data_IF_606569957610
#
_entry.id   IF_606569957610
#
_cell.length_a   1.000
_cell.length_b   1.000
_cell.length_c   1.000
_cell.angle_alpha   90.00
_cell.angle_beta   90.00
_cell.angle_gamma   90.00
#
_symmetry.space_group_name_H-M   'P 1'
#
loop_
_entity.id
_entity.type
_entity.pdbx_description
1 polymer ?
#
# COMPACT_ATOMS: atom_id res chain seq x y z
N UNK A 1 -15.16 17.93 7.83
CA UNK A 1 -14.91 16.97 6.69
C UNK A 1 -13.04 16.27 6.74
N UNK A 2 -13.08 15.40 6.48
CA UNK A 2 -11.60 14.84 6.20
C UNK A 2 -11.25 15.00 5.19
N UNK A 3 -10.06 15.24 4.83
CA UNK A 3 -9.08 15.58 3.25
C UNK A 3 -8.35 14.40 3.21
N UNK A 4 -8.70 14.01 1.94
CA UNK A 4 -8.20 12.80 1.28
C UNK A 4 -6.68 13.04 1.31
N UNK A 5 -5.96 12.06 1.43
CA UNK A 5 -4.28 12.82 0.72
C UNK A 5 -4.57 11.65 0.04
N UNK A 6 -2.86 11.55 -0.49
CA UNK A 6 -2.12 10.33 -1.23
C UNK A 6 -0.75 10.39 -0.58
N UNK A 7 -0.64 9.16 -0.89
CA UNK A 7 0.56 8.12 -0.10
C UNK A 7 1.21 7.48 -0.97
N UNK A 8 2.24 7.41 -1.12
CA UNK A 8 3.10 6.38 -1.61
C UNK A 8 3.94 5.57 -1.16
N UNK A 9 3.53 4.37 -0.79
CA UNK A 9 4.34 2.92 0.25
C UNK A 9 5.20 2.48 -0.26
N UNK A 10 6.57 2.16 0.04
CA UNK A 10 7.41 1.27 -0.84
C UNK A 10 8.14 0.53 0.72
N UNK A 11 8.03 -1.04 -0.41
CA UNK A 11 7.73 -2.03 1.07
C UNK A 11 9.49 -2.80 0.59
N UNK A 12 10.76 -3.13 1.63
CA UNK A 12 11.57 -3.52 1.28
C UNK A 12 11.75 -4.67 2.24
N UNK A 13 12.63 -5.51 1.38
CA UNK A 13 12.42 -7.36 2.93
C UNK A 13 12.14 -8.05 2.00
N UNK A 14 11.74 -9.07 2.58
CA UNK A 14 11.07 -10.48 1.58
C UNK A 14 10.22 -10.42 1.89
N UNK A 15 9.94 -9.84 0.51
CA UNK A 15 8.13 -9.10 0.29
C UNK A 15 7.49 -9.85 -0.53
N UNK A 16 8.22 -10.09 -1.97
CA UNK A 16 7.44 -10.61 -2.72
C UNK A 16 7.66 -12.10 -2.80
N UNK A 17 6.45 -13.12 -3.60
CA UNK A 17 5.95 -14.57 -3.22
C UNK A 17 5.97 -14.85 -1.82
N UNK A 18 5.15 -13.42 -1.19
CA UNK A 18 4.21 -14.65 -0.27
C UNK A 18 3.17 -13.42 0.27
N UNK A 19 2.44 -13.53 -0.50
CA UNK A 19 1.18 -12.64 -0.46
C UNK A 19 0.99 -11.07 -0.18
N UNK A 20 2.03 -10.27 -0.12
CA UNK A 20 2.50 -9.27 0.14
C UNK A 20 1.24 -8.27 -0.61
N UNK A 21 1.60 -8.24 -1.58
CA UNK A 21 0.91 -7.81 -2.65
C UNK A 21 -0.67 -7.89 -2.57
N UNK A 22 -1.48 -8.98 -2.44
CA UNK A 22 -2.81 -9.23 -1.91
C UNK A 22 -2.94 -9.02 -0.91
N UNK A 23 -2.06 -8.99 0.40
CA UNK A 23 -2.45 -8.46 1.73
C UNK A 23 -2.49 -7.17 1.46
N UNK A 24 -1.30 -6.36 0.80
CA UNK A 24 -2.04 -4.83 0.70
C UNK A 24 -3.61 -4.31 -0.08
N UNK A 25 -3.56 -4.98 -0.99
CA UNK A 25 -4.78 -4.96 -1.79
C UNK A 25 -6.29 -5.50 -0.84
N UNK A 26 -6.20 -6.05 -0.24
CA UNK A 26 -7.20 -6.81 0.18
C UNK A 26 -7.78 -5.82 1.79
N UNK A 27 -6.92 -5.52 1.87
CA UNK A 27 -6.49 -4.36 3.36
C UNK A 27 -7.47 -3.50 2.98
N UNK A 28 -6.61 -2.47 2.00
CA UNK A 28 -7.15 -1.49 1.35
C UNK A 28 -8.46 -1.08 0.87
N UNK A 29 -8.71 -2.25 0.28
CA UNK A 29 -10.05 -2.43 -0.35
C UNK A 29 -11.02 -2.54 0.76
N UNK A 30 -10.76 -2.96 1.52
CA UNK A 30 -11.58 -2.75 2.89
C UNK A 30 -11.99 -1.61 3.73
N UNK A 31 -10.50 -1.06 3.44
CA UNK A 31 -10.96 0.53 4.07
C UNK A 31 -11.51 1.89 2.92
N UNK A 32 -11.77 1.23 1.68
CA UNK A 32 -12.21 1.91 0.80
C UNK A 32 -11.41 2.90 0.49
N UNK A 33 -10.05 2.26 -0.09
CA UNK A 33 -8.78 3.38 0.10
C UNK A 33 -8.77 3.05 -1.96
N UNK A 34 -7.79 4.29 -2.76
CA UNK A 34 -8.27 3.85 -4.30
C UNK A 34 -6.93 4.13 -4.34
N UNK A 35 -6.35 3.74 -5.60
CA UNK A 35 -5.01 3.29 -6.12
C UNK A 35 -4.40 2.14 -6.76
N UNK A 36 -3.12 1.77 -6.05
CA UNK A 36 -3.02 0.31 -6.97
C UNK A 36 -1.51 -0.14 -5.93
N UNK A 37 -1.75 -1.64 -6.45
CA UNK A 37 -0.53 -1.86 -5.48
C UNK A 37 -0.03 -2.71 -6.66
N UNK A 38 1.66 -2.73 -6.54
CA UNK A 38 2.38 -3.76 -7.80
C UNK A 38 3.88 -4.17 -6.90
N UNK A 39 4.50 -5.26 -7.47
CA UNK A 39 5.43 -5.71 -7.03
C UNK A 39 6.74 -4.49 -7.98
N UNK A 40 7.67 -4.37 -7.82
CA UNK A 40 8.83 -3.39 -8.45
C UNK A 40 9.67 -4.99 -9.33
N UNK A 41 10.53 -3.98 -9.59
CA UNK A 41 11.72 -4.92 -10.45
C UNK A 41 12.80 -5.33 -9.46
N UNK A 42 13.30 -4.26 -8.00
CA UNK A 42 13.81 -4.70 -6.99
C UNK A 42 13.66 -5.29 -5.99
N UNK A 43 12.64 -5.80 -6.32
CA UNK A 43 12.00 -7.04 -5.28
C UNK A 43 11.50 -6.18 -4.29
N UNK A 44 11.04 -4.84 -3.92
CA UNK A 44 9.89 -4.03 -3.23
C UNK A 44 8.80 -3.96 -3.87
N UNK A 45 7.87 -4.04 -3.20
CA UNK A 45 6.33 -3.67 -3.44
C UNK A 45 5.91 -2.29 -2.82
N UNK A 46 5.16 -1.67 -3.62
CA UNK A 46 4.39 -0.66 -3.98
C UNK A 46 3.17 -0.68 -3.90
N UNK A 47 2.73 0.11 -3.35
CA UNK A 47 1.43 0.98 -3.26
C UNK A 47 0.81 2.26 -3.45
N UNK A 48 0.23 2.88 -4.19
CA UNK A 48 0.42 4.21 -4.08
C UNK A 48 -1.54 4.57 -4.06
N UNK A 49 -1.83 5.16 -2.85
CA UNK A 49 -3.11 4.91 -1.98
C UNK A 49 -3.95 6.11 -1.91
N UNK A 50 -5.13 6.57 -2.10
CA UNK A 50 -5.91 7.92 -2.08
C UNK A 50 -6.89 7.40 -1.14
N UNK A 51 -6.91 8.12 0.28
CA UNK A 51 -8.78 8.06 0.72
C UNK A 51 -7.90 9.19 2.00
N UNK A 52 -9.03 9.06 2.84
CA UNK A 52 -9.06 9.67 4.14
C UNK A 52 -7.60 9.03 5.07
N UNK A 53 -7.09 10.59 5.59
CA UNK A 53 -5.91 10.24 5.88
C UNK A 53 -5.65 9.27 6.98
N UNK A 54 -6.43 9.55 8.02
CA UNK A 54 -6.66 8.41 8.91
C UNK A 54 -6.95 6.40 8.73
N UNK A 55 -7.32 6.87 7.54
CA UNK A 55 -7.53 4.97 6.66
C UNK A 55 -5.85 4.88 6.15
N UNK A 56 -5.23 5.56 5.72
CA UNK A 56 -4.32 5.35 5.09
C UNK A 56 -3.37 5.26 6.22
N UNK A 57 -3.58 5.86 7.40
CA UNK A 57 -2.47 5.53 8.57
C UNK A 57 -2.48 3.84 8.86
N UNK A 58 -4.01 3.70 9.11
CA UNK A 58 -4.20 2.08 9.61
C UNK A 58 -3.66 1.34 8.58
N UNK A 59 -3.78 1.37 7.47
CA UNK A 59 -3.46 0.90 6.71
C UNK A 59 -1.97 0.49 6.58
N UNK A 60 -0.82 1.58 6.87
CA UNK A 60 0.66 1.35 6.83
C UNK A 60 0.88 0.94 8.06
N UNK A 61 -0.09 1.03 8.77
CA UNK A 61 0.34 -0.04 10.57
C UNK A 61 0.02 -0.86 10.19
N UNK A 62 -0.72 -1.53 9.12
CA UNK A 62 -1.43 -3.47 8.75
C UNK A 62 0.31 -3.71 7.88
N UNK A 63 0.83 -2.52 7.00
CA UNK A 63 2.13 -2.83 6.53
C UNK A 63 3.49 -3.37 7.26
N UNK A 64 3.48 -2.84 8.25
CA UNK A 64 4.57 -3.09 9.16
C UNK A 64 4.21 -4.40 9.81
N UNK A 65 3.47 -4.94 10.29
CA UNK A 65 3.04 -6.46 10.45
C UNK A 65 3.06 -7.06 9.59
N UNK A 66 2.60 -6.82 8.02
CA UNK A 66 2.75 -7.94 6.84
C UNK A 66 1.96 -9.10 7.33
N UNK A 67 2.10 -10.05 6.20
CA UNK A 67 1.87 -11.44 6.16
C UNK A 67 2.72 -12.18 6.72
N UNK A 68 2.28 -13.23 7.31
CA UNK A 68 3.11 -14.40 8.29
C UNK A 68 4.42 -14.59 7.65
N UNK A 69 4.54 -15.02 6.55
CA UNK A 69 6.03 -15.02 5.63
C UNK A 69 6.50 -13.61 5.53
N UNK A 70 6.43 -12.30 5.57
CA UNK A 70 7.06 -11.52 5.04
C UNK A 70 8.18 -11.02 6.23
N UNK A 71 9.22 -11.09 5.35
CA UNK A 71 10.47 -10.12 6.50
C UNK A 71 10.09 -8.15 5.84
N UNK A 72 10.24 -7.78 7.02
CA UNK A 72 10.44 -5.89 6.44
C UNK A 72 10.95 -5.40 6.74
N UNK A 73 12.27 -5.40 5.90
CA UNK A 73 13.19 -4.73 6.28
C UNK A 73 13.01 -3.06 6.21
N UNK A 74 12.61 -2.06 6.12
CA UNK A 74 11.71 -1.01 5.79
C UNK A 74 10.71 -0.34 4.98
N UNK A 75 9.92 0.24 5.23
CA UNK A 75 9.00 1.19 4.63
C UNK A 75 9.39 2.22 4.15
N UNK A 76 9.10 3.31 2.87
CA UNK A 76 9.45 4.42 2.61
C UNK A 76 8.17 4.76 2.34
N UNK A 77 8.14 6.28 2.69
CA UNK A 77 6.82 6.59 2.95
C UNK A 77 6.79 8.48 1.98
N UNK A 78 5.77 8.84 0.87
CA UNK A 78 6.21 9.14 0.32
C UNK A 78 4.90 10.32 0.49
N UNK A 79 4.75 11.48 -0.08
CA UNK A 79 3.22 12.17 -0.58
C UNK A 79 3.39 12.09 -1.76
N UNK A 80 2.46 12.04 -2.20
CA UNK A 80 1.91 11.89 -3.94
C UNK A 80 0.64 13.51 -4.20
N UNK A 81 0.73 13.69 -5.27
CA UNK A 81 -0.54 14.59 -6.10
C UNK A 81 -1.83 13.78 -6.57
N UNK A 82 -1.44 12.49 -6.76
CA UNK A 82 -2.34 12.32 -8.07
C UNK A 82 -3.99 11.62 -7.07
N UNK A 83 -5.05 11.80 -7.73
CA UNK A 83 -6.11 11.74 -6.77
C UNK A 83 -7.32 11.00 -7.50
N UNK A 84 -6.81 11.00 -9.10
CA UNK A 84 -7.38 10.62 -10.52
C UNK A 84 -8.08 9.16 -10.50
N UNK A 85 -8.11 8.32 -9.34
CA UNK A 85 -8.10 6.83 -9.27
C UNK A 85 -9.76 6.38 -8.66
N UNK A 86 -10.24 5.75 -10.02
CA UNK A 86 -11.60 5.82 -9.78
C UNK A 86 -11.54 4.22 -8.84
N UNK A 87 -10.67 3.57 -8.69
CA UNK A 87 -10.69 2.10 -7.62
C UNK A 87 -9.45 1.64 -7.73
N UNK A 88 -9.10 0.73 -6.82
CA UNK A 88 -7.99 0.27 -6.42
C UNK A 88 -7.53 -1.32 -7.22
N UNK A 89 -6.46 -0.98 -8.00
CA UNK A 89 -5.64 -2.07 -8.63
C UNK A 89 -5.18 -2.79 -8.56
N UNK A 90 -4.85 -4.07 -8.47
CA UNK A 90 -3.87 -4.90 -7.95
C UNK A 90 -2.94 -5.11 -9.25
N UNK A 91 -1.77 -5.00 -9.21
CA UNK A 91 -0.63 -4.77 -11.00
C UNK A 91 -0.14 -5.48 -11.18
N UNK A 92 0.14 -6.28 -11.83
CA UNK A 92 1.39 -7.55 -12.25
C UNK A 92 2.87 -6.63 -12.38
#
# INVERSE_FOLDING_TARGET
MEDEICKRIRIFGYVQGVGFRWFIYKNAKELGLKGFVKNLNDGSVQAVLVGKKNLIEKLIELCYKGPSYAIINRIDLEECMEKDFNDLSLKL
#
